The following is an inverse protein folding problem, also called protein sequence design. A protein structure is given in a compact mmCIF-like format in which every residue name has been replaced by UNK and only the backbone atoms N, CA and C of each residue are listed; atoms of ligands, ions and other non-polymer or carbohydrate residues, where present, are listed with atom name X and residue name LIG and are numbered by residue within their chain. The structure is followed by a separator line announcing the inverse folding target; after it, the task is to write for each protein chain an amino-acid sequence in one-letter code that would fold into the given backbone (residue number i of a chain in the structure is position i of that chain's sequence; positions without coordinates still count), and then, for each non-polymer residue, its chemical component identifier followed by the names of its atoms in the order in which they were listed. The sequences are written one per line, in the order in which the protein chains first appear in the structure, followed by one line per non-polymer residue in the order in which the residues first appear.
data_IF_641096917442
#
_entry.id   IF_641096917442
#
_cell.length_a   1.000
_cell.length_b   1.000
_cell.length_c   1.000
_cell.angle_alpha   90.00
_cell.angle_beta   90.00
_cell.angle_gamma   90.00
#
_symmetry.space_group_name_H-M   'P 1'
#
loop_
_entity.id
_entity.type
_entity.pdbx_description
1 polymer ?
#
# COMPACT_ATOMS: atom_id res chain seq x y z
N UNK A 1 -24.71 -12.75 16.61
CA UNK A 1 -23.84 -13.33 16.51
C UNK A 1 -22.89 -12.71 16.24
N UNK A 2 -21.66 -13.02 17.04
CA UNK A 2 -20.35 -11.87 16.61
C UNK A 2 -19.94 -12.09 15.39
N UNK A 3 -19.72 -11.02 14.60
CA UNK A 3 -18.88 -11.34 13.48
C UNK A 3 -17.55 -11.36 13.87
N UNK A 4 -16.87 -12.24 13.74
CA UNK A 4 -15.40 -12.45 13.73
C UNK A 4 -14.31 -12.04 12.76
N UNK A 5 -14.13 -10.68 12.95
CA UNK A 5 -13.11 -10.07 12.10
C UNK A 5 -12.32 -11.21 11.40
N UNK A 6 -12.31 -11.66 10.88
CA UNK A 6 -11.20 -12.41 9.70
C UNK A 6 -10.81 -11.62 9.13
N UNK A 7 -9.13 -11.12 9.24
CA UNK A 7 -8.24 -10.12 8.83
C UNK A 7 -8.42 -10.99 7.40
N UNK A 8 -8.58 -10.88 6.43
CA UNK A 8 -8.64 -11.45 5.02
C UNK A 8 -6.83 -11.77 4.82
N UNK A 9 -6.94 -12.57 5.20
CA UNK A 9 -5.38 -13.49 4.50
C UNK A 9 -4.90 -12.99 3.59
N UNK A 10 -5.66 -12.68 2.37
CA UNK A 10 -5.49 -12.29 0.88
C UNK A 10 -4.58 -10.63 0.96
N UNK A 11 -5.12 -10.16 1.63
CA UNK A 11 -4.71 -8.58 1.44
C UNK A 11 -3.31 -8.46 2.03
N UNK A 12 -3.14 -8.93 3.59
CA UNK A 12 -1.32 -9.22 4.37
C UNK A 12 -0.84 -9.79 3.28
N UNK A 13 -0.89 -10.86 2.62
CA UNK A 13 -0.42 -11.38 1.67
C UNK A 13 0.19 -10.73 0.57
N UNK A 14 -1.05 -10.25 0.04
CA UNK A 14 -0.62 -9.47 -1.30
C UNK A 14 0.64 -8.38 -0.90
N UNK A 15 0.02 -7.62 0.35
CA UNK A 15 1.31 -6.44 0.88
C UNK A 15 2.56 -6.99 1.29
N UNK A 16 2.65 -8.35 1.99
CA UNK A 16 3.84 -8.51 2.54
C UNK A 16 4.54 -8.92 0.50
N UNK A 17 4.09 -9.61 0.22
CA UNK A 17 4.28 -10.38 -1.24
C UNK A 17 4.85 -8.59 -1.83
N UNK A 18 3.89 -7.45 -1.93
CA UNK A 18 4.60 -6.32 -2.45
C UNK A 18 5.57 -5.78 -2.15
N UNK A 19 5.78 -5.62 -0.29
CA UNK A 19 6.95 -4.97 0.23
C UNK A 19 8.41 -5.85 -0.41
N UNK A 20 8.23 -7.06 -0.49
CA UNK A 20 9.39 -8.21 -0.86
C UNK A 20 9.70 -7.78 -2.15
N UNK A 21 9.32 -7.75 -2.79
CA UNK A 21 8.86 -7.42 -4.31
C UNK A 21 9.90 -5.32 -4.89
N UNK A 22 9.39 -4.75 -4.06
CA UNK A 22 10.02 -3.20 -3.85
C UNK A 22 11.34 -3.46 -3.07
N UNK A 23 11.36 -4.28 -2.12
CA UNK A 23 12.94 -4.46 -1.44
C UNK A 23 13.82 -4.98 -2.51
N UNK A 24 13.29 -6.00 -2.85
CA UNK A 24 14.12 -6.65 -4.15
C UNK A 24 14.08 -5.79 -5.38
N UNK A 25 13.53 -5.41 -5.51
CA UNK A 25 13.62 -4.09 -6.61
C UNK A 25 14.69 -2.68 -6.11
N UNK A 26 14.32 -2.32 -4.77
CA UNK A 26 15.13 -0.95 -4.40
C UNK A 26 16.78 -1.74 -3.98
N UNK A 27 17.06 -2.71 -3.72
CA UNK A 27 18.28 -3.44 -3.21
C UNK A 27 19.21 -3.57 -4.80
N UNK A 28 18.27 -4.16 -5.68
CA UNK A 28 18.29 -4.27 -6.73
C UNK A 28 19.23 -3.38 -7.53
N UNK A 29 18.00 -2.12 -7.27
CA UNK A 29 18.70 -0.82 -8.00
C UNK A 29 20.48 -0.15 -7.52
N UNK A 30 19.93 -0.33 -5.81
CA UNK A 30 21.48 0.38 -5.18
C UNK A 30 22.64 -0.38 -5.33
N UNK A 31 22.50 -1.94 -5.36
CA UNK A 31 23.92 -2.77 -6.07
C UNK A 31 24.07 -2.58 -7.28
N UNK A 32 23.18 -2.33 -8.11
CA UNK A 32 23.39 -2.06 -9.92
C UNK A 32 24.39 -1.07 -9.87
N UNK A 33 25.45 -1.89 -10.31
CA UNK A 33 26.55 -1.04 -10.89
C UNK A 33 26.32 -0.48 -12.14
N UNK A 34 27.10 1.02 -11.87
CA UNK A 34 26.22 2.18 -13.31
C UNK A 34 26.52 1.29 -14.26
N UNK A 35 27.42 0.61 -14.45
CA UNK A 35 28.10 -0.53 -15.36
C UNK A 35 26.48 -1.64 -16.01
N UNK A 36 26.18 -1.54 -15.09
CA UNK A 36 25.15 -2.50 -15.24
C UNK A 36 23.70 -1.79 -16.17
N UNK A 37 23.44 -0.42 -15.62
CA UNK A 37 22.61 0.27 -15.82
C UNK A 37 22.69 0.90 -17.23
N UNK A 38 24.34 1.38 -17.49
CA UNK A 38 24.20 1.74 -18.68
C UNK A 38 24.14 0.40 -20.02
N UNK A 39 24.39 -0.70 -19.74
CA UNK A 39 23.96 -1.94 -20.61
C UNK A 39 22.87 -2.28 -20.12
N UNK A 40 21.92 -2.25 -19.42
CA UNK A 40 20.12 -2.59 -19.53
C UNK A 40 19.32 -1.84 -20.33
N UNK A 41 19.96 0.37 -19.98
CA UNK A 41 18.75 0.94 -20.56
C UNK A 41 19.68 2.04 -20.53
N UNK A 42 20.34 2.37 -21.69
CA UNK A 42 21.57 3.29 -21.88
C UNK A 42 21.14 5.07 -21.63
N UNK A 43 19.81 4.74 -21.98
CA UNK A 43 18.80 6.14 -22.10
C UNK A 43 18.42 6.32 -20.84
N UNK A 44 18.53 5.86 -20.14
CA UNK A 44 17.74 6.09 -18.94
C UNK A 44 18.61 7.32 -17.76
N UNK A 45 18.09 8.52 -17.67
CA UNK A 45 18.41 9.41 -16.86
C UNK A 45 18.78 8.64 -15.32
N UNK A 46 20.35 9.53 -15.04
CA UNK A 46 20.59 8.83 -13.29
C UNK A 46 19.45 9.69 -12.26
N UNK A 47 18.88 10.75 -12.69
CA UNK A 47 18.36 11.25 -11.26
C UNK A 47 16.73 9.79 -11.34
N UNK A 48 16.20 9.49 -12.87
CA UNK A 48 15.21 8.16 -12.67
C UNK A 48 15.77 7.12 -12.07
N UNK A 49 17.16 6.81 -11.98
CA UNK A 49 17.40 5.50 -11.04
C UNK A 49 17.04 6.13 -9.28
N UNK A 50 18.06 7.16 -9.23
CA UNK A 50 17.63 7.79 -7.91
C UNK A 50 16.22 7.69 -7.16
N UNK A 51 15.47 8.64 -8.01
CA UNK A 51 13.63 8.30 -7.66
C UNK A 51 13.35 7.02 -7.27
N UNK A 52 13.54 5.48 -8.09
CA UNK A 52 13.00 4.61 -8.06
C UNK A 52 13.62 4.13 -7.15
N UNK A 53 14.82 4.06 -6.02
CA UNK A 53 15.10 3.65 -4.79
C UNK A 53 14.17 4.64 -3.62
N UNK A 54 14.35 5.96 -3.44
CA UNK A 54 13.99 6.52 -2.92
C UNK A 54 11.49 6.28 -2.53
N UNK A 55 11.48 5.93 -4.00
CA UNK A 55 10.00 5.29 -4.26
C UNK A 55 9.56 3.92 -3.74
N UNK A 56 10.62 3.36 -3.50
CA UNK A 56 10.92 2.11 -2.67
C UNK A 56 10.94 1.77 -1.60
N UNK A 57 11.53 2.79 -1.16
CA UNK A 57 11.28 3.29 0.21
C UNK A 57 10.70 3.71 0.78
N UNK A 58 9.56 4.78 0.23
CA UNK A 58 8.13 5.37 0.97
C UNK A 58 7.14 4.51 0.71
N UNK A 59 7.39 3.51 -0.47
CA UNK A 59 6.17 2.20 -0.78
C UNK A 59 6.17 1.43 0.53
N UNK A 60 6.98 0.70 0.62
CA UNK A 60 7.34 0.45 2.34
C UNK A 60 7.09 1.00 3.27
N UNK A 61 7.23 2.10 3.78
CA UNK A 61 6.32 2.80 4.73
C UNK A 61 4.75 2.50 4.72
N UNK A 62 4.57 2.89 3.53
CA UNK A 62 3.26 3.74 3.25
C UNK A 62 2.66 1.84 2.83
N UNK A 63 3.22 0.97 3.21
CA UNK A 63 2.91 -0.84 2.81
C UNK A 63 2.57 -1.32 4.15
N UNK A 64 3.50 -0.91 5.71
CA UNK A 64 3.63 -1.16 6.60
C UNK A 64 2.61 -0.23 7.78
N UNK A 65 1.86 0.84 7.02
CA UNK A 65 1.10 1.91 7.53
C UNK A 65 -0.36 1.24 7.23
N UNK A 66 -0.48 0.70 5.93
CA UNK A 66 -1.71 0.35 5.57
C UNK A 66 -1.55 -1.14 6.32
N UNK A 67 -1.23 -1.92 6.89
CA UNK A 67 -0.86 -3.33 7.36
C UNK A 67 -1.58 -2.63 9.28
N UNK A 68 -1.26 -1.75 9.76
CA UNK A 68 -1.78 -0.54 10.52
C UNK A 68 -3.27 -0.45 10.44
N UNK A 69 -3.47 -0.24 9.36
CA UNK A 69 -5.00 -0.01 8.83
C UNK A 69 -5.21 2.02 8.94
N UNK A 70 -3.64 2.48 8.57
CA UNK A 70 -3.94 3.72 8.17
C UNK A 70 -4.41 4.06 7.00
N UNK A 71 -5.37 4.96 7.25
CA UNK A 71 -5.75 5.34 6.13
C UNK A 71 -4.66 6.21 4.87
N UNK A 72 -3.94 7.27 5.73
CA UNK A 72 -2.69 7.99 5.22
C UNK A 72 -1.72 6.76 4.37
N UNK A 73 -1.44 5.26 4.89
CA UNK A 73 -1.33 4.61 3.73
C UNK A 73 -1.62 3.99 2.80
N UNK A 74 -2.92 4.25 2.00
CA UNK A 74 -3.57 4.51 1.11
C UNK A 74 -3.31 5.21 0.57
N UNK A 75 -3.65 6.94 0.56
CA UNK A 75 -3.12 7.96 0.24
C UNK A 75 -1.68 7.85 -0.35
N UNK A 76 -0.68 7.64 0.18
CA UNK A 76 0.73 7.58 0.04
C UNK A 76 1.00 6.48 -0.80
N UNK A 77 -0.11 5.39 -1.18
CA UNK A 77 0.08 4.38 -2.15
C UNK A 77 -0.59 5.42 -3.32
N UNK A 78 -1.86 5.72 -3.28
CA UNK A 78 -2.07 6.15 -4.72
C UNK A 78 -0.86 6.93 -4.95
N UNK A 79 -0.40 8.62 -4.22
CA UNK A 79 0.45 9.52 -4.64
C UNK A 79 1.50 9.03 -5.48
N UNK A 80 2.54 7.79 -4.64
CA UNK A 80 3.24 6.97 -5.63
C UNK A 80 3.25 6.65 -6.58
N UNK A 81 1.71 6.01 -7.03
CA UNK A 81 0.99 5.53 -8.28
C UNK A 81 1.06 6.58 -9.25
N UNK A 82 0.63 7.92 -8.63
CA UNK A 82 0.70 8.76 -9.73
C UNK A 82 2.06 9.43 -10.13
N UNK A 83 3.24 9.31 -9.29
CA UNK A 83 4.82 9.80 -9.30
C UNK A 83 4.82 8.96 -10.57
N UNK A 84 4.81 7.53 -10.53
CA UNK A 84 5.79 6.55 -11.56
C UNK A 84 5.42 6.73 -13.07
N UNK A 85 3.99 7.54 -13.54
CA UNK A 85 3.43 7.29 -14.73
C UNK A 85 4.07 8.96 -15.37
N UNK A 86 4.20 9.76 -14.64
CA UNK A 86 4.75 11.50 -14.41
C UNK A 86 6.47 10.67 -14.84
N UNK A 87 7.06 10.53 -13.91
CA UNK A 87 8.46 10.11 -13.68
C UNK A 87 8.93 9.77 -15.35
N UNK A 88 7.69 7.91 -15.67
CA UNK A 88 8.35 7.02 -16.88
C UNK A 88 8.33 8.42 -17.94
N UNK A 89 6.88 8.93 -18.19
CA UNK A 89 6.82 9.80 -19.26
C UNK A 89 7.91 10.98 -19.72
N UNK A 90 8.22 11.30 -18.32
CA UNK A 90 9.72 12.43 -18.60
C UNK A 90 10.76 11.59 -18.80
N UNK A 91 10.92 10.46 -18.41
CA UNK A 91 12.04 9.94 -18.62
C UNK A 91 12.24 9.59 -20.10
N UNK A 92 11.13 9.26 -21.00
CA UNK A 92 10.93 9.16 -22.08
C UNK A 92 9.78 7.91 -22.33
N UNK A 93 9.46 6.92 -21.33
CA UNK A 93 9.10 5.57 -21.67
C UNK A 93 7.49 5.85 -22.15
N UNK A 94 7.43 4.93 -22.63
CA UNK A 94 5.94 4.37 -23.28
C UNK A 94 4.89 4.44 -22.76
N UNK A 95 4.07 5.61 -22.79
CA UNK A 95 2.75 5.80 -21.64
C UNK A 95 1.98 4.53 -21.42
N UNK A 96 1.79 3.63 -22.20
CA UNK A 96 1.91 2.66 -21.98
C UNK A 96 1.77 1.21 -21.12
N UNK A 97 3.01 1.30 -20.43
CA UNK A 97 3.59 0.88 -19.30
C UNK A 97 3.86 1.89 -18.44
N UNK A 98 3.07 2.70 -18.37
CA UNK A 98 3.51 3.99 -17.89
C UNK A 98 2.08 3.64 -16.56
N UNK A 99 1.38 3.16 -17.84
CA UNK A 99 -0.53 3.12 -17.07
C UNK A 99 -0.53 1.69 -16.16
N UNK A 100 0.20 0.89 -16.57
CA UNK A 100 0.18 -0.16 -15.85
C UNK A 100 0.61 -0.20 -14.08
N UNK A 101 1.00 0.65 -14.00
CA UNK A 101 1.51 1.65 -12.39
C UNK A 101 0.24 1.77 -11.31
N UNK A 102 -0.64 2.19 -12.50
CA UNK A 102 -2.24 2.19 -12.22
C UNK A 102 -3.28 0.96 -11.66
N UNK A 103 -2.76 -0.19 -12.38
CA UNK A 103 -3.37 -1.17 -12.09
C UNK A 103 -3.16 -1.71 -10.20
N UNK A 104 -2.32 -1.17 -9.47
CA UNK A 104 -1.71 -1.84 -8.30
C UNK A 104 -2.94 -1.08 -7.66
N UNK A 105 -3.23 0.25 -7.34
CA UNK A 105 -4.28 1.04 -6.71
C UNK A 105 -5.23 0.37 -6.44
N UNK A 106 -5.54 0.22 -7.87
CA UNK A 106 -6.91 -0.48 -8.17
C UNK A 106 -7.51 -2.03 -7.81
N UNK A 107 -6.11 -2.35 -8.02
CA UNK A 107 -6.35 -4.14 -7.18
C UNK A 107 -6.17 -3.63 -5.58
N UNK A 108 -5.28 -2.75 -5.34
CA UNK A 108 -5.51 -2.71 -3.52
C UNK A 108 -6.68 -2.18 -3.38
N UNK A 109 -7.34 -1.78 -3.61
CA UNK A 109 -8.86 -0.91 -3.52
C UNK A 109 -9.92 -1.76 -3.80
N UNK A 110 -9.37 -2.64 -4.79
CA UNK A 110 -10.66 -3.80 -4.86
C UNK A 110 -10.68 -4.32 -3.92
N UNK A 111 -9.49 -5.05 -2.67
CA UNK A 111 -8.77 -5.85 -2.23
C UNK A 111 -9.49 -5.09 -1.07
N UNK A 112 -9.23 -4.25 -0.43
CA UNK A 112 -10.00 -3.28 0.60
C UNK A 112 -11.78 -3.16 0.91
N UNK A 113 -11.77 -3.21 -0.64
CA UNK A 113 -13.78 -3.15 -0.63
C UNK A 113 -14.08 -4.68 -0.21
N UNK A 114 -13.38 -5.88 -0.74
CA UNK A 114 -13.62 -6.80 -0.71
C UNK A 114 -13.65 -7.42 1.27
N UNK A 115 -12.49 -6.53 1.57
CA UNK A 115 -12.17 -6.90 3.32
C UNK A 115 -13.53 -5.51 3.98
N UNK A 116 -14.27 -5.01 4.01
CA UNK A 116 -15.61 -4.66 4.52
C UNK A 116 -15.30 -3.50 4.93
N UNK A 117 -15.43 -2.02 4.05
CA UNK A 117 -15.65 -0.70 4.46
C UNK A 117 -15.92 -0.92 5.48
N UNK A 118 -17.22 -1.18 6.43
CA UNK A 118 -17.80 -0.70 7.46
C UNK A 118 -17.20 -0.95 8.49
N UNK A 119 -16.06 -1.80 8.77
CA UNK A 119 -15.27 -2.07 9.92
C UNK A 119 -14.18 -1.13 10.24
N UNK A 120 -13.18 -0.87 9.44
CA UNK A 120 -12.38 -0.36 9.12
C UNK A 120 -12.36 1.19 9.44
N UNK A 121 -13.68 2.09 8.73
CA UNK A 121 -14.00 3.34 9.35
C UNK A 121 -14.42 3.75 10.56
N UNK A 122 -15.40 2.57 11.62
CA UNK A 122 -15.70 2.82 12.71
C UNK A 122 -14.60 2.53 13.58
N UNK A 123 -14.20 2.06 13.53
CA UNK A 123 -12.71 1.85 14.41
C UNK A 123 -11.78 3.37 14.53
N UNK A 124 -11.68 3.92 13.38
CA UNK A 124 -11.06 5.19 13.62
C UNK A 124 -11.59 6.76 13.77
N UNK A 125 -13.09 6.71 14.02
CA UNK A 125 -14.19 7.65 14.71
C UNK A 125 -14.17 7.77 16.26
N UNK A 126 -13.51 6.72 17.24
CA UNK A 126 -13.10 6.63 18.27
C UNK A 126 -14.59 6.97 19.08
N UNK A 127 -15.58 7.12 18.92
CA UNK A 127 -16.93 7.22 19.95
C UNK A 127 -17.21 5.98 20.64
N UNK A 128 -16.46 6.14 21.84
CA UNK A 128 -16.91 5.93 22.89
C UNK A 128 -18.42 5.24 23.01
N UNK A 129 -19.25 4.27 23.19
CA UNK A 129 -19.40 3.91 24.49
C UNK A 129 -19.42 2.93 25.05
N UNK A 130 -18.54 2.82 26.10
CA UNK A 130 -18.32 1.41 27.11
C UNK A 130 -20.07 1.35 28.01
N UNK A 131 -20.58 0.50 28.50
CA UNK A 131 -21.36 0.59 29.20
C UNK A 131 -22.52 0.95 28.92
N UNK A 132 -23.87 0.60 28.99
CA UNK A 132 -24.92 0.75 29.33
C UNK A 132 -24.88 -0.82 30.45
N UNK A 133 -24.65 -1.13 31.74
CA UNK A 133 -25.07 -2.38 32.28
C UNK A 133 -26.65 -1.70 33.59
N UNK A 134 -27.20 -1.24 32.61
CA UNK A 134 -29.05 -1.39 32.55
C UNK A 134 -29.80 -2.19 32.09
N UNK A 135 -29.65 -3.44 33.00
CA UNK A 135 -30.85 -3.48 33.92
C UNK A 135 -30.94 -4.37 34.87
N UNK A 136 -30.81 -4.14 36.38
CA UNK A 136 -31.72 -4.54 37.85
C UNK A 136 -32.76 -5.35 37.27
N UNK A 137 -33.12 -6.63 37.67
CA UNK A 137 -33.23 -7.32 39.18
C UNK A 137 -33.38 -8.66 38.88
N UNK A 138 -32.64 -9.65 39.13
CA UNK A 138 -32.77 -10.66 40.12
C UNK A 138 -33.80 -10.39 41.55
N UNK A 139 -35.25 -10.92 41.23
CA UNK A 139 -36.35 -11.19 42.09
C UNK A 139 -36.71 -12.57 41.93
N UNK A 140 -35.70 -13.04 42.76
CA UNK A 140 -36.16 -14.64 43.68
C UNK A 140 -36.56 -14.86 44.93
N UNK A 141 -36.87 -15.53 45.59
CA UNK A 141 -38.01 -16.53 45.23
C UNK A 141 -39.08 -15.92 45.23
#
# INVERSE_FOLDING_TARGET
MPQIHRRHWTLTTFLVCSIVLHMLLGISDTFASRASWDRLAPHIPYWYCKLWGIRSFAFVVCAVALLRWQKWGFWGICVLACVVPVSGISAGFPVGKSLLSLVYPVLLFGLLRLGGERAAWRQMNGTEQPGSPDHYSAGAP
#
